data_IF_727744892726
#
_entry.id   IF_727744892726
#
_cell.length_a   1.000
_cell.length_b   1.000
_cell.length_c   1.000
_cell.angle_alpha   90.00
_cell.angle_beta   90.00
_cell.angle_gamma   90.00
#
_symmetry.space_group_name_H-M   'P 1'
#
loop_
_entity.id
_entity.type
_entity.pdbx_description
1 polymer ?
#
# COMPACT_ATOMS: atom_id res chain seq x y z
N UNK A 1 -1.07 -26.39 14.71
CA UNK A 1 -0.02 -26.72 13.70
C UNK A 1 -0.81 -25.68 12.78
N UNK A 2 -0.01 -24.49 12.53
CA UNK A 2 -0.40 -23.95 11.44
C UNK A 2 0.60 -24.39 10.14
N UNK A 3 -0.27 -24.72 9.34
CA UNK A 3 0.54 -25.27 7.87
C UNK A 3 1.05 -24.03 7.49
N UNK A 4 2.35 -24.50 6.75
CA UNK A 4 3.35 -23.78 6.08
C UNK A 4 3.00 -22.73 5.20
N UNK A 5 2.41 -21.31 4.82
CA UNK A 5 1.85 -20.99 3.85
C UNK A 5 2.95 -21.36 2.93
N UNK A 6 2.67 -21.74 1.06
CA UNK A 6 3.35 -21.14 0.37
C UNK A 6 3.10 -20.12 -0.33
N UNK A 7 4.30 -19.28 -0.02
CA UNK A 7 4.56 -17.87 -1.23
C UNK A 7 3.37 -18.25 -2.42
N UNK A 8 2.84 -17.30 -2.16
CA UNK A 8 1.49 -16.68 -3.38
C UNK A 8 3.13 -16.25 -4.29
N UNK A 9 2.46 -16.54 -6.01
CA UNK A 9 2.90 -15.84 -6.89
C UNK A 9 2.24 -15.02 -6.99
N UNK A 10 2.86 -13.76 -6.52
CA UNK A 10 1.47 -12.55 -6.77
C UNK A 10 1.55 -12.28 -8.10
N UNK A 11 0.63 -11.28 -8.57
CA UNK A 11 -0.69 -11.18 -9.44
C UNK A 11 -0.59 -9.75 -9.93
N UNK A 12 -0.42 -9.33 -11.16
CA UNK A 12 -1.03 -7.84 -11.84
C UNK A 12 -2.11 -7.44 -12.08
N UNK A 13 -2.98 -6.99 -11.05
CA UNK A 13 -4.40 -6.66 -11.09
C UNK A 13 -4.49 -5.28 -12.18
N UNK A 14 -4.94 -5.25 -13.15
CA UNK A 14 -5.38 -4.89 -14.06
C UNK A 14 -6.49 -3.25 -13.52
N UNK A 15 -6.39 -1.59 -13.47
CA UNK A 15 -7.02 -1.28 -13.44
C UNK A 15 -6.86 0.22 -14.19
N UNK A 16 -8.02 -0.02 -15.00
CA UNK A 16 -8.21 1.18 -15.90
C UNK A 16 -8.68 2.51 -15.72
N UNK A 17 -8.11 3.48 -14.89
CA UNK A 17 -8.70 4.80 -14.81
C UNK A 17 -8.64 5.72 -16.08
N UNK A 18 -9.59 5.90 -16.94
CA UNK A 18 -9.38 6.72 -18.18
C UNK A 18 -10.00 7.99 -17.51
N UNK A 19 -8.85 8.89 -17.09
CA UNK A 19 -9.33 10.39 -16.85
C UNK A 19 -9.03 10.83 -18.18
N UNK A 20 -10.27 11.49 -18.80
CA UNK A 20 -10.28 12.40 -20.01
C UNK A 20 -10.18 13.84 -19.25
N UNK A 21 -9.80 14.63 -19.87
CA UNK A 21 -9.18 15.88 -19.37
C UNK A 21 -8.42 16.96 -20.88
N UNK A 22 -9.22 17.06 -21.81
CA UNK A 22 -8.63 18.41 -22.52
C UNK A 22 -8.75 19.65 -22.24
N UNK A 23 -8.00 20.54 -21.86
CA UNK A 23 -8.18 22.02 -22.17
C UNK A 23 -6.87 22.93 -22.20
N UNK A 24 -6.43 23.21 -23.19
CA UNK A 24 -6.22 24.11 -23.92
C UNK A 24 -5.08 25.60 -23.13
N UNK A 25 -3.80 25.42 -23.40
CA UNK A 25 -3.20 26.95 -23.03
C UNK A 25 -3.41 28.14 -23.39
N UNK A 26 -3.68 29.40 -22.78
CA UNK A 26 -2.88 30.33 -23.45
C UNK A 26 -2.16 31.14 -22.59
N UNK A 27 -1.25 31.65 -23.01
CA UNK A 27 -0.80 33.11 -22.76
C UNK A 27 -0.73 34.45 -22.55
N UNK A 28 -0.81 35.06 -21.81
CA UNK A 28 -0.95 36.28 -21.95
C UNK A 28 0.54 37.08 -21.16
N UNK A 29 1.05 38.17 -21.47
CA UNK A 29 2.06 38.95 -20.72
C UNK A 29 1.81 39.84 -19.77
N UNK A 30 2.77 40.24 -18.97
CA UNK A 30 3.15 42.04 -18.72
C UNK A 30 2.62 42.81 -16.86
N UNK A 31 3.63 43.11 -16.48
CA UNK A 31 3.68 44.71 -16.06
C UNK A 31 3.99 44.56 -14.12
N UNK A 32 5.40 44.81 -13.39
CA UNK A 32 5.39 45.09 -12.41
C UNK A 32 5.58 46.74 -12.40
N UNK A 33 5.93 47.02 -10.85
CA UNK A 33 6.49 46.99 -9.36
C UNK A 33 5.48 48.16 -8.50
N UNK A 34 5.44 48.40 -7.42
CA UNK A 34 6.76 48.72 -6.62
C UNK A 34 6.89 48.27 -5.34
N UNK A 35 8.62 48.57 -5.13
CA UNK A 35 9.21 47.93 -3.66
C UNK A 35 8.49 48.86 -2.11
N UNK A 36 8.88 47.90 -1.13
CA UNK A 36 8.91 48.40 0.61
C UNK A 36 9.96 48.23 0.87
N UNK A 37 11.06 48.96 1.32
CA UNK A 37 11.91 49.28 2.53
C UNK A 37 11.94 47.78 3.25
N UNK A 38 13.47 47.63 2.99
CA UNK A 38 14.13 46.93 4.64
C UNK A 38 14.34 47.81 5.65
N UNK A 39 14.80 46.85 6.60
CA UNK A 39 14.48 47.54 8.01
C UNK A 39 15.64 46.57 8.65
N UNK A 40 16.61 46.68 9.56
CA UNK A 40 17.62 45.72 10.10
C UNK A 40 17.77 45.17 11.30
N UNK A 41 17.52 44.02 11.50
CA UNK A 41 17.58 43.01 12.28
C UNK A 41 18.21 43.21 14.48
N UNK A 42 17.42 42.88 15.37
CA UNK A 42 17.94 42.68 16.34
C UNK A 42 18.49 41.38 16.59
N UNK A 43 19.56 41.00 16.65
CA UNK A 43 20.48 38.95 17.29
C UNK A 43 19.89 39.20 18.82
N UNK A 44 19.01 38.14 18.51
CA UNK A 44 19.23 37.27 20.05
C UNK A 44 20.56 36.47 20.26
N UNK A 45 20.76 35.58 21.34
CA UNK A 45 21.83 35.23 22.18
C UNK A 45 22.14 33.43 21.71
N UNK A 46 23.59 33.00 21.87
CA UNK A 46 23.26 31.84 21.13
C UNK A 46 23.10 30.47 22.89
N UNK A 47 22.70 29.42 22.13
CA UNK A 47 22.61 28.13 22.55
C UNK A 47 21.39 27.21 23.78
N UNK A 48 20.52 26.89 23.61
CA UNK A 48 19.97 25.86 24.41
C UNK A 48 19.56 24.73 23.53
N UNK A 49 20.19 23.68 23.04
CA UNK A 49 19.62 22.59 22.04
C UNK A 49 18.48 21.94 23.24
N UNK A 50 17.34 21.92 22.58
CA UNK A 50 16.73 20.27 23.00
C UNK A 50 16.49 19.12 21.95
N UNK A 51 17.14 18.67 21.47
CA UNK A 51 16.90 16.96 21.50
C UNK A 51 16.12 16.73 20.99
N UNK A 52 15.66 16.01 19.23
CA UNK A 52 14.68 14.75 19.07
C UNK A 52 13.72 15.49 18.45
N UNK A 53 13.86 16.02 17.54
CA UNK A 53 12.53 15.72 16.49
C UNK A 53 13.07 13.73 15.71
N UNK A 54 12.23 13.17 15.77
CA UNK A 54 12.30 12.02 14.68
C UNK A 54 12.54 12.36 13.14
N UNK A 55 13.26 12.57 13.10
CA UNK A 55 14.08 12.53 11.30
C UNK A 55 12.76 12.03 10.56
N UNK A 56 11.93 12.18 9.91
CA UNK A 56 11.23 11.34 8.75
C UNK A 56 12.44 11.22 7.73
N UNK A 57 12.28 9.80 7.90
CA UNK A 57 13.07 9.73 6.83
C UNK A 57 13.13 9.37 5.52
N UNK A 58 13.33 9.88 4.41
CA UNK A 58 12.73 10.02 3.28
C UNK A 58 12.72 8.40 2.57
N UNK A 59 11.64 8.35 2.00
CA UNK A 59 11.69 6.75 1.08
C UNK A 59 13.13 6.67 0.45
N UNK A 60 14.76 6.88 0.31
CA UNK A 60 15.57 6.83 -0.46
C UNK A 60 16.51 5.72 0.11
N UNK A 61 16.07 4.86 1.28
CA UNK A 61 16.99 3.89 1.73
C UNK A 61 16.52 2.51 1.76
N UNK A 62 15.78 2.10 0.38
CA UNK A 62 15.37 0.96 0.27
C UNK A 62 16.26 0.19 -0.75
N UNK A 63 17.81 -0.34 -0.27
CA UNK A 63 18.40 -1.23 -1.14
C UNK A 63 19.68 -0.82 -1.31
N UNK A 64 20.63 -0.29 -0.83
CA UNK A 64 21.77 -0.01 -0.95
C UNK A 64 22.48 -1.15 -1.02
N UNK A 65 22.53 -2.37 -2.79
CA UNK A 65 23.33 -3.39 -3.12
C UNK A 65 24.65 -3.42 -2.34
N UNK A 66 25.28 -3.65 -1.40
CA UNK A 66 26.60 -3.91 -0.89
C UNK A 66 27.56 -4.25 -2.16
N UNK A 67 28.74 -4.13 -2.07
CA UNK A 67 29.69 -4.33 -3.30
C UNK A 67 29.67 -6.34 -3.62
N UNK A 68 29.19 -7.05 -2.68
CA UNK A 68 29.01 -8.45 -3.08
C UNK A 68 27.88 -8.92 -3.27
N UNK A 69 27.12 -8.57 -4.06
CA UNK A 69 26.21 -8.76 -4.49
C UNK A 69 25.16 -10.04 -3.25
N UNK A 70 24.95 -9.41 -2.29
CA UNK A 70 24.29 -9.55 -0.81
C UNK A 70 22.72 -8.78 -1.37
N UNK A 71 22.29 -8.76 -1.32
CA UNK A 71 20.64 -8.03 -1.31
C UNK A 71 20.02 -7.46 0.13
N UNK A 72 21.37 -6.89 1.06
CA UNK A 72 21.08 -6.77 2.78
C UNK A 72 19.80 -6.00 2.68
N UNK A 73 18.19 -6.76 2.38
CA UNK A 73 16.83 -6.31 2.58
C UNK A 73 16.93 -5.34 3.85
N UNK A 74 16.63 -4.12 3.74
CA UNK A 74 16.49 -3.35 5.20
C UNK A 74 15.18 -3.85 6.05
N UNK A 75 15.46 -4.07 7.15
CA UNK A 75 14.60 -4.99 8.26
C UNK A 75 12.85 -4.32 7.91
N UNK A 76 12.63 -5.21 8.77
CA UNK A 76 10.61 -4.85 8.26
C UNK A 76 10.41 -3.21 9.16
N UNK A 77 9.46 -2.67 8.93
CA UNK A 77 8.91 -1.42 9.82
C UNK A 77 7.73 -1.55 10.91
N UNK A 78 8.08 -1.71 11.99
CA UNK A 78 7.10 -1.87 13.36
C UNK A 78 5.83 -0.87 13.06
N UNK A 79 5.05 -0.66 12.88
CA UNK A 79 3.57 0.36 12.79
C UNK A 79 2.62 -0.12 13.19
N UNK A 80 1.87 0.66 13.63
CA UNK A 80 0.33 0.23 14.40
C UNK A 80 -0.50 0.96 13.15
N UNK A 81 -1.47 -0.20 13.02
CA UNK A 81 -2.74 -0.07 12.04
C UNK A 81 -3.77 0.25 12.43
N UNK A 82 -4.29 1.13 11.83
CA UNK A 82 -5.61 1.81 12.59
C UNK A 82 -6.64 1.50 11.57
N UNK A 83 -7.81 0.94 12.22
CA UNK A 83 -8.86 0.28 11.39
C UNK A 83 -9.56 1.76 10.10
N UNK A 84 -9.46 1.59 8.90
CA UNK A 84 -9.88 2.41 8.29
C UNK A 84 -11.26 1.45 7.79
N UNK A 85 -12.74 2.99 6.94
CA UNK A 85 -13.56 2.26 6.51
C UNK A 85 -13.47 1.47 4.99
N UNK A 86 -13.56 0.41 4.98
CA UNK A 86 -13.56 -0.16 3.72
C UNK A 86 -15.00 -0.40 2.55
N UNK A 87 -14.83 -0.50 1.42
CA UNK A 87 -15.98 -1.32 0.66
C UNK A 87 -14.84 -2.90 0.12
N UNK A 88 -15.41 -3.44 0.33
CA UNK A 88 -14.54 -5.26 0.02
C UNK A 88 -15.47 -5.74 -0.66
N UNK A 89 -14.64 -6.87 -0.78
CA UNK A 89 -15.25 -8.17 -1.83
C UNK A 89 -14.59 -9.24 -1.43
N UNK A 90 -15.25 -10.47 -0.86
CA UNK A 90 -14.71 -11.71 -0.95
C UNK A 90 -15.33 -12.50 -2.19
N UNK A 91 -13.87 -13.30 -2.26
CA UNK A 91 -13.77 -14.21 -3.54
C UNK A 91 -12.87 -15.21 -3.29
N UNK A 92 -13.13 -15.95 -4.61
CA UNK A 92 -11.99 -17.48 -4.30
C UNK A 92 -11.38 -17.32 -5.79
N UNK A 93 -10.11 -18.03 -5.98
CA UNK A 93 -9.39 -17.81 -7.07
C UNK A 93 -8.68 -19.26 -6.90
N UNK A 94 -8.22 -19.59 -8.19
CA UNK A 94 -7.19 -20.00 -8.73
C UNK A 94 -5.69 -19.70 -8.84
N UNK A 95 -4.59 -19.90 -8.12
CA UNK A 95 -3.39 -19.27 -8.66
C UNK A 95 -3.02 -18.69 -9.86
N UNK A 96 -3.23 -19.54 -10.78
CA UNK A 96 -3.31 -19.61 -12.37
C UNK A 96 -4.42 -18.25 -12.76
N UNK A 97 -5.11 -18.15 -12.12
CA UNK A 97 -6.52 -16.91 -12.31
C UNK A 97 -6.56 -16.00 -11.38
N UNK A 98 -5.34 -16.16 -10.74
CA UNK A 98 -5.57 -14.94 -9.44
C UNK A 98 -5.54 -13.52 -10.07
N UNK A 99 -4.97 -12.96 -11.00
CA UNK A 99 -5.26 -12.11 -11.67
C UNK A 99 -6.44 -11.38 -12.33
N UNK A 100 -7.19 -12.11 -12.68
CA UNK A 100 -8.80 -12.07 -13.07
C UNK A 100 -9.50 -12.09 -11.88
N UNK A 101 -9.06 -12.91 -11.01
CA UNK A 101 -9.90 -13.01 -10.06
C UNK A 101 -10.01 -12.44 -8.70
N UNK A 102 -8.49 -11.31 -8.54
CA UNK A 102 -8.24 -10.47 -7.65
C UNK A 102 -9.10 -9.28 -8.56
N UNK A 103 -8.83 -9.05 -9.67
CA UNK A 103 -8.98 -7.82 -10.49
C UNK A 103 -10.15 -7.19 -10.68
N UNK A 104 -11.01 -8.17 -10.93
CA UNK A 104 -12.60 -8.74 -10.89
C UNK A 104 -12.74 -7.59 -9.67
N UNK A 105 -12.68 -8.34 -8.57
CA UNK A 105 -12.99 -8.19 -7.14
C UNK A 105 -12.58 -6.45 -6.81
N UNK A 106 -11.18 -6.42 -7.01
CA UNK A 106 -10.73 -4.77 -7.56
C UNK A 106 -12.50 -3.70 -7.93
N UNK A 107 -12.37 -3.90 -9.28
CA UNK A 107 -12.64 -3.17 -10.24
C UNK A 107 -13.95 -3.18 -9.44
N UNK A 108 -14.61 -3.82 -9.23
CA UNK A 108 -16.08 -4.02 -8.94
C UNK A 108 -16.38 -2.99 -7.41
N UNK A 109 -15.37 -3.41 -6.61
CA UNK A 109 -15.22 -1.91 -5.84
C UNK A 109 -15.19 -0.36 -6.11
N UNK A 110 -14.23 -0.57 -7.32
CA UNK A 110 -13.84 0.81 -7.69
C UNK A 110 -15.21 1.41 -8.09
N UNK A 111 -15.99 0.36 -9.29
CA UNK A 111 -17.19 1.16 -9.89
C UNK A 111 -18.45 1.06 -8.68
N UNK A 112 -18.32 0.40 -7.52
CA UNK A 112 -19.18 0.81 -6.84
C UNK A 112 -19.42 2.07 -6.17
N UNK A 113 -17.71 2.37 -5.66
CA UNK A 113 -17.19 4.02 -5.14
C UNK A 113 -17.83 4.81 -6.10
N UNK A 114 -17.55 4.46 -7.00
CA UNK A 114 -17.63 5.56 -8.73
C UNK A 114 -19.42 5.41 -8.51
N UNK A 115 -19.96 4.76 -8.53
CA UNK A 115 -21.74 4.89 -8.73
C UNK A 115 -22.14 5.28 -7.31
N UNK A 116 -21.55 5.09 -6.17
CA UNK A 116 -22.30 5.50 -4.69
C UNK A 116 -22.18 6.76 -4.82
N UNK A 117 -20.81 7.79 -5.45
CA UNK A 117 -20.02 8.93 -5.32
C UNK A 117 -19.65 9.01 -4.18
N UNK A 118 -18.80 7.62 -3.63
CA UNK A 118 -17.81 7.87 -2.55
C UNK A 118 -16.33 8.42 -2.97
N UNK A 119 -15.53 8.22 -1.63
CA UNK A 119 -14.45 8.68 -2.05
C UNK A 119 -13.10 7.48 -1.67
N UNK A 120 -12.18 7.66 -2.28
CA UNK A 120 -11.40 6.64 -2.03
C UNK A 120 -10.51 7.18 -1.32
N UNK A 121 -9.94 6.34 -0.58
CA UNK A 121 -8.95 7.04 0.41
C UNK A 121 -7.67 6.12 0.76
N UNK A 122 -7.03 5.59 -0.16
CA UNK A 122 -5.61 4.61 0.08
C UNK A 122 -5.92 3.96 -1.17
N UNK A 123 -4.87 3.31 -1.02
CA UNK A 123 -4.47 1.57 -2.27
C UNK A 123 -5.50 0.96 -1.73
N UNK A 124 -5.80 -0.09 -3.30
CA UNK A 124 -6.43 -1.97 -2.81
C UNK A 124 -5.53 -2.60 -1.74
N UNK A 125 -6.41 -3.18 -0.93
CA UNK A 125 -5.69 -4.29 -0.30
C UNK A 125 -6.17 -5.71 -0.49
N UNK A 126 -5.28 -6.63 -0.21
CA UNK A 126 -5.87 -8.09 -0.30
C UNK A 126 -5.62 -8.76 0.92
N UNK A 127 -6.57 -9.15 1.54
CA UNK A 127 -6.00 -10.28 2.98
C UNK A 127 -6.61 -11.67 2.33
N UNK A 128 -5.71 -12.32 2.38
CA UNK A 128 -5.86 -13.81 2.01
C UNK A 128 -6.35 -14.60 3.46
N UNK A 129 -7.64 -15.22 3.23
CA UNK A 129 -8.34 -15.59 4.14
C UNK A 129 -8.29 -16.68 4.78
N UNK A 130 -7.67 -17.82 3.14
CA UNK A 130 -7.36 -19.18 3.60
C UNK A 130 -6.23 -19.62 1.92
N UNK A 131 -5.53 -20.30 2.17
CA UNK A 131 -4.66 -20.52 1.21
C UNK A 131 -4.21 -21.90 0.74
N UNK A 132 -5.12 -22.12 -0.04
CA UNK A 132 -4.71 -23.97 -0.35
C UNK A 132 -3.74 -24.25 -1.36
N UNK A 133 -3.64 -25.26 -1.88
CA UNK A 133 -2.63 -25.85 -2.65
C UNK A 133 -3.16 -25.30 -4.39
N UNK A 134 -4.47 -25.34 -4.69
CA UNK A 134 -5.55 -25.00 -5.75
C UNK A 134 -5.83 -23.88 -6.08
N UNK A 135 -6.43 -23.55 -4.52
CA UNK A 135 -7.58 -22.73 -4.94
C UNK A 135 -6.92 -21.92 -3.34
N UNK A 136 -7.64 -20.64 -3.37
CA UNK A 136 -7.46 -19.47 -2.43
C UNK A 136 -8.49 -18.48 -2.31
N UNK A 137 -9.01 -18.50 -0.80
CA UNK A 137 -9.46 -17.58 -0.59
C UNK A 137 -9.31 -15.98 -0.20
N UNK A 138 -9.69 -14.94 -0.64
CA UNK A 138 -9.22 -13.82 -0.67
C UNK A 138 -10.89 -12.66 -0.17
N UNK A 139 -9.66 -11.39 0.73
CA UNK A 139 -10.24 -10.21 0.60
C UNK A 139 -10.47 -9.16 0.03
N UNK A 140 -10.70 -9.44 -0.86
CA UNK A 140 -10.68 -7.18 -1.66
C UNK A 140 -11.07 -6.53 -0.71
N UNK A 141 -9.98 -5.36 -0.45
CA UNK A 141 -10.77 -3.95 0.27
C UNK A 141 -10.30 -2.58 -0.35
N UNK A 142 -10.79 -1.33 -0.63
CA UNK A 142 -10.50 -0.32 -0.95
C UNK A 142 -11.03 0.51 0.55
N UNK A 143 -10.01 1.14 0.83
CA UNK A 143 -10.37 2.17 1.76
C UNK A 143 -11.24 3.83 1.52
N UNK A 144 -11.85 3.81 2.03
CA UNK A 144 -12.89 5.06 1.39
C UNK A 144 -13.01 6.53 2.84
N UNK A 145 -13.19 7.44 2.32
CA UNK A 145 -13.41 8.80 3.58
C UNK A 145 -14.26 8.23 4.31
N UNK A 146 -15.50 7.90 4.29
CA UNK A 146 -16.66 7.89 5.15
C UNK A 146 -17.28 6.41 4.61
N UNK A 147 -17.63 5.56 5.61
CA UNK A 147 -18.41 4.26 5.39
C UNK A 147 -20.30 4.73 5.19
N UNK A 148 -20.52 4.48 3.69
CA UNK A 148 -21.84 4.75 3.57
C UNK A 148 -23.07 3.89 4.20
N UNK A 149 -24.03 4.36 4.43
CA UNK A 149 -25.04 3.82 5.15
C UNK A 149 -25.38 2.14 4.66
N UNK A 150 -25.62 1.99 3.56
CA UNK A 150 -25.22 1.04 2.59
C UNK A 150 -24.78 1.10 1.64
N UNK A 151 -23.53 -0.12 0.90
CA UNK A 151 -22.80 -0.56 0.35
C UNK A 151 -23.33 -0.17 -1.04
N UNK A 152 -22.85 0.49 -2.02
CA UNK A 152 -23.36 0.54 -3.26
C UNK A 152 -22.78 -0.77 -4.15
N UNK A 153 -23.41 -1.35 -4.67
CA UNK A 153 -23.64 -2.84 -5.66
C UNK A 153 -23.82 -4.00 -4.99
N UNK A 154 -23.91 -4.94 -5.60
CA UNK A 154 -24.74 -6.36 -5.24
C UNK A 154 -23.96 -7.10 -4.40
N UNK A 155 -22.62 -7.51 -4.63
CA UNK A 155 -21.46 -7.95 -4.37
C UNK A 155 -20.61 -7.33 -3.22
N UNK A 156 -20.56 -6.04 -3.45
CA UNK A 156 -19.62 -4.97 -2.39
C UNK A 156 -20.33 -4.87 -1.29
N UNK A 157 -19.39 -4.78 -0.04
CA UNK A 157 -19.92 -4.58 1.29
C UNK A 157 -19.15 -3.24 1.97
N UNK A 158 -19.56 -3.06 3.16
CA UNK A 158 -18.75 -2.14 4.18
C UNK A 158 -18.26 -2.58 5.22
N UNK A 159 -17.13 -2.35 5.54
CA UNK A 159 -16.21 -3.09 6.84
C UNK A 159 -15.48 -2.23 7.16
N UNK A 160 -14.39 -3.11 7.86
CA UNK A 160 -12.95 -2.29 8.09
C UNK A 160 -11.86 -2.80 7.99
N UNK A 161 -10.63 -1.82 7.60
CA UNK A 161 -9.49 -2.38 7.28
C UNK A 161 -8.91 -3.32 8.50
N UNK A 162 -8.20 -4.37 8.37
CA UNK A 162 -7.20 -4.90 9.62
C UNK A 162 -6.67 -3.37 10.66
N UNK A 163 -6.26 -4.05 11.84
CA UNK A 163 -6.11 -2.75 12.42
C UNK A 163 -4.81 -3.56 13.43
N UNK A 164 -4.32 -2.85 14.37
CA UNK A 164 -3.25 -3.42 14.95
C UNK A 164 -2.03 -3.53 14.87
N UNK A 165 -0.97 -3.78 15.79
CA UNK A 165 0.30 -4.50 15.90
C UNK A 165 0.68 -4.94 14.75
N UNK A 166 1.95 -4.12 13.96
CA UNK A 166 2.22 -5.21 12.26
C UNK A 166 3.71 -4.76 12.02
N UNK A 167 4.25 -5.78 11.15
CA UNK A 167 5.08 -5.26 10.65
C UNK A 167 4.94 -5.09 9.51
N UNK A 168 5.59 -3.91 8.43
CA UNK A 168 5.41 -3.70 7.00
C UNK A 168 7.01 -3.90 6.65
N UNK A 169 6.36 -4.96 5.55
CA UNK A 169 7.45 -5.28 4.40
C UNK A 169 7.01 -4.73 3.20
N UNK A 170 8.29 -3.86 2.83
CA UNK A 170 7.99 -3.60 1.61
C UNK A 170 9.17 -4.12 0.16
N UNK A 171 7.90 -4.51 -0.98
CA UNK A 171 8.60 -5.12 -1.91
C UNK A 171 8.61 -4.12 -3.09
N UNK A 172 9.41 -4.02 -3.71
CA UNK A 172 10.02 -2.91 -5.19
C UNK A 172 10.29 -4.16 -5.88
N UNK A 173 9.35 -4.05 -6.97
CA UNK A 173 10.20 -5.11 -7.96
C UNK A 173 8.96 -5.69 -8.64
N UNK A 174 9.04 -6.92 -9.66
CA UNK A 174 8.42 -7.80 -10.58
C UNK A 174 7.69 -8.75 -8.76
N UNK A 175 6.69 -9.32 -9.60
CA UNK A 175 5.19 -10.17 -8.44
C UNK A 175 6.32 -11.43 -8.73
N UNK A 176 6.86 -11.84 -9.55
CA UNK A 176 7.33 -12.90 -9.18
C UNK A 176 8.67 -13.10 -8.18
N UNK A 177 8.73 -11.86 -7.71
CA UNK A 177 10.04 -12.02 -6.73
C UNK A 177 9.64 -11.72 -5.44
N UNK A 178 8.24 -11.85 -5.46
CA UNK A 178 7.56 -11.71 -3.78
C UNK A 178 7.58 -12.33 -3.19
N UNK A 179 7.94 -13.77 -3.81
CA UNK A 179 8.49 -14.81 -2.73
C UNK A 179 9.57 -14.71 -1.88
N UNK A 180 10.70 -14.01 -2.29
CA UNK A 180 11.76 -13.45 -1.71
C UNK A 180 11.15 -12.84 -0.49
N UNK A 181 9.84 -12.09 -0.01
CA UNK A 181 9.77 -11.22 0.72
C UNK A 181 9.05 -12.31 1.83
N UNK A 182 8.28 -12.79 1.40
CA UNK A 182 7.37 -14.00 2.06
C UNK A 182 8.15 -14.97 3.01
N UNK A 183 9.26 -15.76 2.06
CA UNK A 183 10.68 -16.08 2.84
C UNK A 183 10.97 -15.56 3.96
N UNK A 184 11.22 -14.22 3.85
CA UNK A 184 12.09 -13.03 4.50
C UNK A 184 11.13 -12.94 6.09
N UNK A 185 9.26 -12.89 5.88
CA UNK A 185 8.93 -12.36 6.33
C UNK A 185 8.94 -13.87 7.61
N UNK A 186 8.97 -15.42 6.81
CA UNK A 186 9.03 -16.39 7.94
C UNK A 186 10.08 -16.69 8.71
N UNK A 187 11.16 -16.17 8.35
CA UNK A 187 12.73 -16.10 8.76
C UNK A 187 12.81 -15.12 9.92
N UNK A 188 11.86 -14.02 9.84
CA UNK A 188 11.99 -12.92 10.74
C UNK A 188 11.00 -13.35 11.91
N UNK A 189 9.59 -13.77 12.24
CA UNK A 189 8.51 -14.36 12.63
C UNK A 189 9.44 -15.49 13.59
N UNK A 190 10.47 -16.23 12.98
CA UNK A 190 11.35 -17.50 13.73
C UNK A 190 12.37 -16.68 14.67
N UNK A 191 12.90 -15.80 13.66
CA UNK A 191 13.59 -15.18 14.87
C UNK A 191 13.32 -14.19 15.70
N UNK A 192 12.30 -13.96 15.85
CA UNK A 192 11.27 -13.13 16.44
C UNK A 192 10.92 -13.69 17.43
N UNK A 193 10.57 -15.19 17.62
CA UNK A 193 9.44 -15.60 18.04
C UNK A 193 8.03 -15.28 18.32
N UNK A 194 7.51 -14.47 16.93
CA UNK A 194 6.82 -13.50 17.10
C UNK A 194 5.26 -14.57 16.36
N UNK A 195 4.37 -14.52 16.61
CA UNK A 195 2.79 -15.65 15.74
C UNK A 195 2.25 -13.91 14.76
N UNK A 196 1.98 -14.82 13.85
CA UNK A 196 1.13 -14.19 12.58
C UNK A 196 -0.28 -14.34 12.80
N UNK A 197 -0.87 -13.33 12.89
CA UNK A 197 -2.85 -13.35 13.08
C UNK A 197 -3.21 -12.87 11.62
N UNK A 198 -2.52 -12.28 11.02
CA UNK A 198 -3.14 -11.75 9.84
C UNK A 198 -1.60 -11.54 8.70
N UNK A 199 -2.09 -11.60 7.00
CA UNK A 199 -1.64 -10.84 6.44
C UNK A 199 -2.20 -10.47 5.65
N UNK A 200 -1.48 -9.46 4.95
CA UNK A 200 -2.31 -8.65 3.60
C UNK A 200 -1.30 -7.69 2.59
N UNK A 201 -1.36 -7.36 1.67
CA UNK A 201 -1.58 -6.75 1.23
C UNK A 201 -1.81 -5.46 0.23
N UNK A 202 -1.14 -4.41 0.57
CA UNK A 202 -1.57 -3.23 -0.02
C UNK A 202 -0.04 -2.50 -1.31
N UNK A 203 -1.17 -2.86 -2.57
CA UNK A 203 -0.87 -2.18 -3.93
C UNK A 203 -0.33 -0.41 -4.34
N UNK A 204 0.48 -0.28 -3.29
CA UNK A 204 1.08 1.49 -3.60
C UNK A 204 0.84 1.98 -4.87
N UNK A 205 1.31 1.20 -6.10
CA UNK A 205 1.22 1.40 -7.19
C UNK A 205 0.08 0.86 -8.07
N UNK A 206 -0.31 1.18 -8.53
CA UNK A 206 -1.41 0.68 -10.07
C UNK A 206 -0.74 -0.68 -10.74
N UNK A 207 -0.61 -1.57 -10.77
CA UNK A 207 0.15 -2.90 -11.36
C UNK A 207 -0.24 -3.35 -12.67
N UNK A 208 -0.47 -1.83 -13.33
CA UNK A 208 -1.55 -2.30 -14.82
C UNK A 208 -0.96 -1.26 -15.52
N UNK A 209 -0.36 0.19 -14.93
CA UNK A 209 0.16 0.70 -15.69
C UNK A 209 1.33 1.26 -15.44
N UNK A 210 2.24 0.53 -14.15
CA UNK A 210 3.22 0.52 -13.59
C UNK A 210 4.29 -0.59 -14.35
N UNK A 211 5.39 -0.25 -14.34
CA UNK A 211 6.45 -1.43 -14.98
C UNK A 211 7.00 -2.05 -13.56
N UNK A 212 7.00 -3.53 -14.26
CA UNK A 212 7.54 -4.13 -12.78
C UNK A 212 8.50 -4.03 -11.86
N UNK A 213 9.91 -3.13 -12.73
CA UNK A 213 10.86 -3.01 -11.78
C UNK A 213 10.20 -1.59 -10.84
N UNK A 214 8.88 -1.07 -11.22
CA UNK A 214 8.67 0.41 -10.44
C UNK A 214 7.65 0.11 -9.48
N UNK A 215 7.00 -1.37 -9.69
CA UNK A 215 5.92 -1.38 -8.70
C UNK A 215 6.02 -1.66 -7.27
N UNK A 216 5.31 -1.20 -6.03
CA UNK A 216 5.18 -1.03 -5.05
C UNK A 216 4.23 -2.08 -4.11
N UNK A 217 4.71 -2.87 -3.77
CA UNK A 217 3.92 -3.70 -2.83
C UNK A 217 4.35 -3.64 -1.12
N UNK A 218 3.24 -3.03 -0.54
CA UNK A 218 3.77 -3.15 1.40
C UNK A 218 2.75 -4.70 1.97
N UNK A 219 3.33 -5.02 2.03
CA UNK A 219 3.35 -6.67 2.96
C UNK A 219 2.92 -6.50 4.48
N UNK A 220 1.88 -6.60 4.81
CA UNK A 220 1.46 -6.28 6.24
C UNK A 220 1.51 -7.21 7.36
N UNK A 221 2.30 -7.74 8.12
CA UNK A 221 2.07 -9.20 8.66
C UNK A 221 1.48 -8.10 10.04
N UNK A 222 0.09 -8.30 10.76
CA UNK A 222 0.12 -8.30 12.13
C UNK A 222 0.17 -9.27 12.86
N UNK A 223 0.66 -8.60 14.01
CA UNK A 223 0.89 -10.13 15.15
C UNK A 223 0.18 -9.62 16.46
N UNK A 224 0.17 -10.78 17.45
CA UNK A 224 -0.29 -11.33 18.73
C UNK A 224 0.30 -10.62 19.77
#
# INVERSE_FOLDING_TARGET
MVRPFRAVSAVAVAIALSVGGSAVAQTTTDTPPPSGQSTPAPTPPPAATPETSKEMQSPADVGKADAHGDITLAPPESVTLTARPVLFVTGKSTWDDAEEGIGNAVNAIFAAIAKGNLKAAGSAMIEYLDSGDEEFQFKAMVPIEAAPAKAPGKDVKVGQSPAGPALKFVHQGAFEDLEEVYNRIDDFLVAKSLNMKKVYEEYVTDPTVTAPEKMITNIYVVTE
#
